data_IF_033157782981
#
_entry.id   IF_033157782981
#
_cell.length_a   1.000
_cell.length_b   1.000
_cell.length_c   1.000
_cell.angle_alpha   90.00
_cell.angle_beta   90.00
_cell.angle_gamma   90.00
#
_symmetry.space_group_name_H-M   'P 1'
#
loop_
_entity.id
_entity.type
_entity.pdbx_description
1 polymer ?
#
# COMPACT_ATOMS: atom_id res chain seq x y z
N UNK A 1 -7.85 -22.82 17.16
CA UNK A 1 -7.00 -22.12 18.50
C UNK A 1 -7.24 -23.19 19.39
N UNK A 2 -6.30 -23.65 20.11
CA UNK A 2 -6.78 -24.94 21.03
C UNK A 2 -8.20 -25.72 21.01
N UNK A 3 -8.35 -26.09 20.38
CA UNK A 3 -9.87 -26.54 20.09
C UNK A 3 -10.56 -25.60 20.17
N UNK A 4 -11.11 -24.75 20.09
CA UNK A 4 -11.92 -23.67 19.62
C UNK A 4 -11.99 -23.28 18.06
N UNK A 5 -13.65 -23.78 17.60
CA UNK A 5 -13.76 -23.25 16.18
C UNK A 5 -13.47 -21.79 15.89
N UNK A 6 -12.86 -21.53 14.63
CA UNK A 6 -12.81 -19.85 14.33
C UNK A 6 -13.16 -20.31 12.63
N UNK A 7 -13.62 -18.92 12.11
CA UNK A 7 -13.55 -18.86 10.48
C UNK A 7 -11.88 -17.99 10.27
N UNK A 8 -11.56 -18.49 8.95
CA UNK A 8 -10.41 -17.45 8.90
C UNK A 8 -10.83 -17.61 7.92
N UNK A 9 -9.99 -16.19 7.51
CA UNK A 9 -9.94 -15.55 5.98
C UNK A 9 -8.62 -14.97 5.79
N UNK A 10 -7.47 -15.29 4.51
CA UNK A 10 -6.54 -15.42 4.50
C UNK A 10 -6.16 -14.92 2.79
N UNK A 11 -5.74 -13.75 2.58
CA UNK A 11 -4.66 -13.24 1.60
C UNK A 11 -3.49 -14.02 0.77
N UNK A 12 -3.84 -13.95 -0.39
CA UNK A 12 -2.89 -15.24 -1.14
C UNK A 12 -1.51 -13.64 -1.91
N UNK A 13 -0.67 -14.52 -0.89
CA UNK A 13 0.64 -13.30 -1.98
C UNK A 13 1.35 -13.65 -3.35
N UNK A 14 0.68 -14.58 -3.62
CA UNK A 14 1.19 -15.16 -5.16
C UNK A 14 0.34 -14.99 -6.19
N UNK A 15 0.77 -14.23 -7.47
CA UNK A 15 -0.39 -14.14 -8.40
C UNK A 15 -1.39 -15.53 -9.02
N UNK A 16 -2.08 -15.00 -9.25
CA UNK A 16 -3.22 -16.28 -9.56
C UNK A 16 -3.43 -16.13 -11.24
N UNK A 17 -4.20 -17.06 -11.83
CA UNK A 17 -4.75 -16.81 -13.28
C UNK A 17 -5.85 -17.78 -13.12
N UNK A 18 -7.04 -16.72 -13.38
CA UNK A 18 -8.18 -16.77 -13.51
C UNK A 18 -8.99 -17.52 -15.22
N UNK A 19 -9.03 -18.73 -15.10
CA UNK A 19 -9.29 -19.21 -16.54
C UNK A 19 -11.41 -18.89 -16.58
N UNK A 20 -11.47 -17.79 -17.76
CA UNK A 20 -12.68 -18.02 -18.17
C UNK A 20 -13.13 -18.67 -19.05
N UNK A 21 -14.12 -19.86 -19.03
CA UNK A 21 -14.48 -20.40 -19.72
C UNK A 21 -14.94 -19.97 -21.09
N UNK A 22 -15.28 -20.58 -22.58
CA UNK A 22 -15.55 -20.04 -23.59
C UNK A 22 -17.14 -19.77 -23.06
N UNK A 23 -17.59 -18.90 -23.35
CA UNK A 23 -19.25 -18.60 -23.87
C UNK A 23 -20.11 -19.47 -25.17
N UNK A 24 -20.51 -20.80 -24.90
CA UNK A 24 -21.27 -21.30 -26.29
C UNK A 24 -22.00 -20.73 -26.72
N UNK A 25 -22.63 -19.48 -26.38
CA UNK A 25 -23.59 -18.68 -27.36
C UNK A 25 -22.81 -17.62 -28.23
N UNK A 26 -21.65 -17.65 -28.00
CA UNK A 26 -20.94 -16.53 -29.04
C UNK A 26 -19.75 -17.20 -29.38
N UNK A 27 -19.56 -17.58 -30.64
CA UNK A 27 -19.01 -17.92 -31.63
C UNK A 27 -17.69 -16.96 -31.41
N UNK A 28 -17.59 -15.84 -31.52
CA UNK A 28 -16.58 -15.19 -32.05
C UNK A 28 -15.55 -14.84 -30.05
N UNK A 29 -15.80 -15.50 -29.49
CA UNK A 29 -15.23 -15.31 -27.89
C UNK A 29 -14.04 -16.42 -27.66
N UNK A 30 -12.50 -16.16 -27.90
CA UNK A 30 -11.93 -17.34 -27.49
C UNK A 30 -11.68 -17.50 -26.22
N UNK A 31 -10.65 -18.38 -26.02
CA UNK A 31 -10.42 -18.96 -24.20
C UNK A 31 -10.02 -17.36 -23.74
N UNK A 32 -10.39 -16.86 -22.39
CA UNK A 32 -9.69 -15.69 -22.07
C UNK A 32 -9.05 -16.40 -20.51
N UNK A 33 -7.93 -15.96 -20.53
CA UNK A 33 -7.14 -15.58 -19.27
C UNK A 33 -6.73 -14.59 -18.06
N UNK A 34 -7.14 -14.40 -17.68
CA UNK A 34 -7.16 -13.18 -16.52
C UNK A 34 -6.28 -13.80 -15.48
N UNK A 35 -5.09 -12.61 -15.35
CA UNK A 35 -3.62 -12.71 -14.22
C UNK A 35 -4.10 -12.00 -13.45
N UNK A 36 -4.39 -12.13 -12.11
CA UNK A 36 -4.73 -11.36 -10.86
C UNK A 36 -3.63 -11.73 -9.92
N UNK A 37 -2.89 -10.26 -10.04
CA UNK A 37 -1.92 -9.59 -9.28
C UNK A 37 -2.34 -10.59 -7.75
N UNK A 38 -1.40 -11.01 -6.98
CA UNK A 38 -1.16 -11.53 -5.42
C UNK A 38 -1.54 -10.08 -4.69
N UNK A 39 -1.52 -10.08 -3.74
CA UNK A 39 -2.28 -8.89 -2.16
C UNK A 39 -3.28 -8.36 -3.05
N UNK A 40 -3.88 -8.34 -4.13
CA UNK A 40 -4.93 -7.14 -4.79
C UNK A 40 -6.12 -7.85 -4.48
N UNK A 41 -7.10 -7.05 -3.75
CA UNK A 41 -8.44 -7.14 -3.69
C UNK A 41 -9.38 -7.02 -5.02
N UNK A 42 -9.26 -8.25 -5.76
CA UNK A 42 -10.45 -8.07 -7.13
C UNK A 42 -11.87 -8.29 -6.68
N UNK A 43 -12.29 -7.84 -7.96
CA UNK A 43 -13.89 -7.94 -7.57
C UNK A 43 -14.64 -9.33 -7.11
N UNK A 44 -14.08 -10.64 -7.91
CA UNK A 44 -13.70 -11.88 -7.35
C UNK A 44 -13.80 -11.88 -5.96
N UNK A 45 -12.45 -11.76 -5.58
CA UNK A 45 -12.01 -12.07 -4.19
C UNK A 45 -13.12 -10.88 -3.34
N UNK A 46 -13.31 -9.85 -3.16
CA UNK A 46 -13.99 -8.67 -2.57
C UNK A 46 -15.39 -9.99 -1.77
N UNK A 47 -15.92 -9.98 -3.32
CA UNK A 47 -17.34 -11.18 -3.06
C UNK A 47 -17.01 -12.24 -2.09
N UNK A 48 -15.87 -13.07 -2.79
CA UNK A 48 -15.78 -13.96 -1.72
C UNK A 48 -15.48 -13.54 -0.24
N UNK A 49 -14.64 -12.59 0.15
CA UNK A 49 -14.67 -12.30 1.41
C UNK A 49 -15.60 -11.84 1.82
N UNK A 50 -16.66 -11.30 1.14
CA UNK A 50 -18.07 -10.29 2.08
C UNK A 50 -19.07 -11.79 1.92
N UNK A 51 -18.90 -12.99 1.44
CA UNK A 51 -19.58 -14.08 1.55
C UNK A 51 -19.49 -15.15 2.47
N UNK A 52 -17.97 -15.22 2.80
CA UNK A 52 -17.58 -15.98 4.00
C UNK A 52 -17.82 -15.32 5.15
N UNK A 53 -17.62 -13.86 5.47
CA UNK A 53 -17.68 -12.93 6.17
C UNK A 53 -19.22 -13.28 7.05
N UNK A 54 -20.46 -13.10 5.82
CA UNK A 54 -21.34 -13.67 5.85
C UNK A 54 -21.99 -14.90 6.75
N UNK A 55 -21.33 -15.94 6.35
CA UNK A 55 -21.43 -17.68 6.39
C UNK A 55 -21.00 -17.78 7.91
N UNK A 56 -19.67 -17.22 7.79
CA UNK A 56 -18.93 -17.15 9.58
C UNK A 56 -19.83 -16.47 10.33
N UNK A 57 -20.86 -15.64 9.98
CA UNK A 57 -21.56 -14.89 11.05
C UNK A 57 -22.79 -16.03 11.25
N UNK A 58 -23.45 -16.32 10.18
CA UNK A 58 -24.46 -17.46 10.25
C UNK A 58 -24.01 -18.33 10.97
N UNK A 59 -23.14 -19.27 11.33
CA UNK A 59 -22.67 -20.37 12.25
C UNK A 59 -22.49 -19.86 13.22
N UNK A 60 -22.07 -18.63 13.85
CA UNK A 60 -22.02 -17.93 14.99
C UNK A 60 -20.53 -18.28 15.13
N UNK A 61 -19.88 -18.24 14.52
CA UNK A 61 -18.28 -18.54 14.65
C UNK A 61 -17.28 -16.93 14.90
N UNK A 62 -16.71 -17.17 15.86
CA UNK A 62 -14.90 -15.98 15.77
C UNK A 62 -14.55 -16.15 14.71
N UNK A 63 -13.99 -14.85 13.97
CA UNK A 63 -13.14 -14.72 12.78
C UNK A 63 -11.93 -13.87 13.04
N UNK A 64 -10.81 -14.83 12.06
CA UNK A 64 -9.48 -14.30 12.13
C UNK A 64 -9.49 -13.81 11.27
N UNK A 65 -9.04 -13.30 10.84
CA UNK A 65 -7.98 -11.75 8.91
C UNK A 65 -7.15 -11.94 8.93
N UNK A 66 -5.98 -12.78 8.36
CA UNK A 66 -4.75 -12.47 7.72
C UNK A 66 -4.54 -11.20 6.87
N UNK A 67 -4.68 -10.43 7.03
CA UNK A 67 -4.41 -8.63 6.59
C UNK A 67 -3.43 -9.01 5.51
N UNK A 68 -3.36 -9.04 4.19
CA UNK A 68 -2.04 -8.39 3.41
C UNK A 68 -2.39 -8.33 1.99
N UNK A 69 -2.75 -7.05 1.63
CA UNK A 69 -3.08 -6.74 0.24
C UNK A 69 -2.84 -5.08 0.87
N UNK A 70 -2.26 -4.82 -0.68
CA UNK A 70 -1.93 -3.44 -0.85
C UNK A 70 -2.93 -2.44 -1.58
N UNK A 71 -4.39 -3.14 -1.74
CA UNK A 71 -5.56 -2.34 -2.45
C UNK A 71 -6.55 -2.54 -3.05
N UNK A 72 -7.32 -2.19 -3.76
CA UNK A 72 -8.55 -2.54 -4.26
C UNK A 72 -7.69 -2.82 -5.84
N UNK A 73 -8.27 -3.65 -6.57
CA UNK A 73 -7.97 -3.63 -8.09
C UNK A 73 -9.11 -1.74 -8.45
N UNK A 74 -7.57 -1.22 -9.35
CA UNK A 74 -8.27 0.15 -9.84
C UNK A 74 -8.46 -0.22 -11.38
N UNK A 75 -8.29 -0.85 -11.69
CA UNK A 75 -8.25 -1.30 -13.37
C UNK A 75 -9.80 -0.76 -13.65
N UNK A 76 -10.14 -0.52 -14.91
CA UNK A 76 -11.64 0.19 -15.59
C UNK A 76 -12.37 -1.06 -15.93
N UNK A 77 -12.08 -2.74 -15.94
CA UNK A 77 -12.93 -3.38 -16.14
C UNK A 77 -13.03 -3.93 -15.07
N UNK A 78 -12.63 -3.73 -13.96
CA UNK A 78 -12.38 -4.47 -12.51
C UNK A 78 -13.19 -3.08 -12.01
N UNK A 79 -13.55 -2.08 -12.22
CA UNK A 79 -14.40 -0.81 -11.71
C UNK A 79 -16.06 -1.35 -12.45
N UNK A 80 -15.77 -1.62 -13.30
CA UNK A 80 -17.20 -1.98 -14.38
C UNK A 80 -17.88 -3.67 -13.74
N UNK A 81 -16.73 -4.71 -13.14
CA UNK A 81 -17.51 -5.75 -12.93
C UNK A 81 -17.51 -5.59 -11.13
N UNK A 82 -17.81 -4.11 -10.62
CA UNK A 82 -18.70 -3.88 -9.28
C UNK A 82 -17.40 -3.79 -8.30
N UNK A 83 -16.18 -3.90 -8.17
CA UNK A 83 -14.90 -4.07 -7.20
C UNK A 83 -15.57 -3.13 -5.98
N UNK A 84 -16.05 -1.52 -6.15
CA UNK A 84 -16.27 -0.85 -5.31
C UNK A 84 -18.24 -1.59 -4.33
N UNK A 85 -18.82 -2.15 -5.60
CA UNK A 85 -19.65 -2.87 -4.31
C UNK A 85 -19.83 -3.90 -3.51
N UNK A 86 -18.96 -4.86 -4.47
CA UNK A 86 -18.30 -6.05 -3.49
C UNK A 86 -17.26 -5.37 -1.99
N UNK A 87 -16.46 -4.63 -2.58
CA UNK A 87 -16.03 -3.56 -1.13
C UNK A 87 -16.76 -3.45 -0.10
N UNK A 88 -17.97 -3.04 -0.63
CA UNK A 88 -18.68 -2.41 0.74
C UNK A 88 -19.78 -3.10 1.34
N UNK A 89 -19.74 -4.37 0.70
CA UNK A 89 -20.33 -5.78 1.12
C UNK A 89 -19.87 -6.20 2.19
N UNK A 90 -18.48 -6.30 2.11
CA UNK A 90 -17.02 -7.02 2.95
C UNK A 90 -17.55 -5.48 4.62
N UNK A 91 -17.47 -4.38 4.51
CA UNK A 91 -17.44 -3.43 5.08
C UNK A 91 -18.80 -3.84 6.19
N UNK A 92 -19.81 -4.26 5.51
CA UNK A 92 -21.63 -4.10 5.78
C UNK A 92 -21.22 -5.85 6.58
N UNK A 93 -20.71 -6.45 6.11
CA UNK A 93 -20.31 -8.22 6.84
C UNK A 93 -19.88 -7.75 8.30
N UNK A 94 -18.64 -6.96 8.04
CA UNK A 94 -18.04 -6.78 9.65
C UNK A 94 -18.69 -5.76 10.63
N UNK A 95 -19.58 -4.85 10.14
CA UNK A 95 -20.55 -4.08 11.15
C UNK A 95 -21.39 -5.30 11.63
N UNK A 96 -21.95 -5.90 10.64
CA UNK A 96 -23.12 -6.77 11.41
C UNK A 96 -22.81 -8.16 12.09
N UNK A 97 -21.28 -8.39 12.37
CA UNK A 97 -20.13 -9.04 12.77
C UNK A 97 -20.38 -8.98 14.57
N UNK A 98 -21.20 -10.18 15.18
CA UNK A 98 -21.68 -9.89 16.86
C UNK A 98 -20.56 -10.57 17.34
N UNK A 99 -19.66 -11.50 16.89
CA UNK A 99 -18.74 -11.95 17.54
C UNK A 99 -17.13 -11.78 17.49
N UNK A 100 -16.76 -11.47 18.67
CA UNK A 100 -14.78 -11.60 18.16
C UNK A 100 -14.10 -11.54 16.45
N UNK A 101 -13.61 -10.47 16.45
CA UNK A 101 -13.38 -10.53 14.69
C UNK A 101 -11.58 -9.88 15.09
N UNK A 102 -11.03 -10.69 14.62
CA UNK A 102 -9.06 -10.48 15.04
C UNK A 102 -8.52 -10.49 14.07
N UNK A 103 -8.38 -8.84 13.22
CA UNK A 103 -7.68 -8.76 11.92
C UNK A 103 -5.88 -9.08 12.86
N UNK A 104 -5.19 -9.55 11.93
CA UNK A 104 -3.89 -9.98 12.02
C UNK A 104 -3.06 -9.35 10.90
N UNK A 105 -2.04 -8.54 11.12
CA UNK A 105 -0.76 -8.28 9.73
C UNK A 105 0.20 -9.47 10.26
N UNK A 106 0.63 -10.13 9.62
CA UNK A 106 1.49 -11.02 9.82
C UNK A 106 3.21 -10.69 9.72
N UNK A 107 4.30 -11.56 9.84
CA UNK A 107 4.92 -10.78 9.27
C UNK A 107 5.35 -10.42 7.68
N UNK A 108 5.99 -9.10 7.59
CA UNK A 108 6.18 -8.96 6.75
C UNK A 108 4.71 -8.45 5.31
N UNK A 109 3.61 -8.80 6.03
CA UNK A 109 2.35 -8.40 5.28
C UNK A 109 1.99 -6.52 5.47
N UNK A 110 1.58 -6.11 4.30
CA UNK A 110 1.44 -5.42 4.03
C UNK A 110 0.32 -4.69 3.50
N UNK A 111 -0.41 -3.44 4.37
CA UNK A 111 -1.89 -2.99 4.32
C UNK A 111 -2.16 -2.05 4.00
N UNK A 112 -2.58 -1.94 2.45
CA UNK A 112 -2.32 0.01 2.08
C UNK A 112 -3.47 0.58 1.40
N UNK A 113 -4.09 2.04 1.47
CA UNK A 113 -5.09 2.37 1.02
C UNK A 113 -6.60 2.06 1.32
N UNK A 114 -7.27 1.64 0.52
CA UNK A 114 -8.38 1.05 0.28
C UNK A 114 -8.47 0.07 0.94
N UNK A 115 -7.61 -0.98 1.00
CA UNK A 115 -7.36 -2.12 1.48
C UNK A 115 -7.48 -2.06 3.26
N UNK A 116 -6.94 -1.05 3.61
CA UNK A 116 -6.52 -0.53 5.53
C UNK A 116 -7.91 0.11 5.28
N UNK A 117 -9.00 0.67 4.68
CA UNK A 117 -10.09 1.01 4.88
C UNK A 117 -11.47 -0.03 5.22
N UNK A 118 -10.85 -0.74 4.18
CA UNK A 118 -11.85 -2.24 4.49
C UNK A 118 -11.70 -2.65 5.61
N UNK A 119 -10.69 -3.54 6.47
CA UNK A 119 -10.43 -4.20 7.38
C UNK A 119 -10.32 -3.50 8.63
N UNK A 120 -10.69 -1.89 8.81
CA UNK A 120 -10.18 -1.63 9.72
C UNK A 120 -11.18 -1.86 11.26
N UNK A 121 -10.23 -1.81 12.31
CA UNK A 121 -10.58 -1.91 13.77
C UNK A 121 -12.09 -1.16 14.02
N UNK A 122 -11.96 0.50 14.05
CA UNK A 122 -13.23 1.18 13.39
C UNK A 122 -14.49 0.58 13.40
N UNK A 123 -14.52 -0.24 12.24
CA UNK A 123 -15.57 -0.38 11.96
C UNK A 123 -16.68 -0.90 12.56
N UNK A 124 -16.01 -1.76 13.68
CA UNK A 124 -16.93 -2.38 14.75
C UNK A 124 -15.93 -2.56 15.91
N UNK A 125 -15.85 -1.30 16.82
CA UNK A 125 -15.18 -1.25 17.59
C UNK A 125 -14.79 -1.90 18.99
N UNK A 126 -16.67 -2.30 19.00
CA UNK A 126 -17.19 -3.38 20.04
C UNK A 126 -16.12 -4.80 19.81
N UNK A 127 -16.69 -5.39 18.56
CA UNK A 127 -15.77 -6.35 18.36
C UNK A 127 -15.26 -6.72 17.59
N UNK A 128 -14.24 -5.74 16.64
CA UNK A 128 -13.22 -5.96 16.13
C UNK A 128 -11.49 -5.42 16.66
N UNK A 129 -10.81 -6.25 16.44
CA UNK A 129 -9.50 -5.78 16.96
C UNK A 129 -8.47 -6.04 16.09
N UNK A 130 -7.22 -5.49 15.86
CA UNK A 130 -5.88 -4.82 14.93
C UNK A 130 -5.19 -5.69 15.78
N UNK A 131 -3.96 -6.60 15.41
CA UNK A 131 -2.52 -6.51 15.89
C UNK A 131 -1.91 -6.76 14.81
N UNK A 132 -0.38 -5.83 15.02
CA UNK A 132 0.56 -6.06 13.73
C UNK A 132 1.76 -6.53 13.98
N UNK A 133 2.01 -7.66 13.51
CA UNK A 133 3.26 -7.88 13.67
C UNK A 133 4.66 -6.92 13.64
N UNK A 134 5.97 -7.19 14.49
CA UNK A 134 6.91 -5.59 14.38
C UNK A 134 7.62 -5.65 13.16
N UNK A 135 7.43 -6.29 12.13
CA UNK A 135 7.86 -6.45 10.53
C UNK A 135 6.89 -5.97 9.43
N UNK A 136 5.40 -5.89 9.98
CA UNK A 136 4.40 -5.63 9.03
C UNK A 136 4.36 -4.12 8.79
N UNK A 137 4.20 -3.92 7.58
CA UNK A 137 3.55 -2.72 7.44
C UNK A 137 2.39 -2.39 6.79
N UNK A 138 2.07 -0.75 7.73
CA UNK A 138 0.65 -0.30 6.78
C UNK A 138 1.17 0.87 6.41
N UNK A 139 0.29 1.65 5.23
CA UNK A 139 0.43 3.02 5.15
C UNK A 139 -0.84 3.24 4.18
N UNK A 140 -1.18 4.67 3.67
CA UNK A 140 -1.54 4.91 2.80
C UNK A 140 -1.49 5.18 1.12
N UNK A 141 -0.39 4.68 1.30
CA UNK A 141 0.29 4.78 -0.02
C UNK A 141 1.51 3.77 -0.31
N UNK A 142 1.84 3.36 -1.14
CA UNK A 142 3.45 2.56 -1.12
C UNK A 142 4.32 3.92 -0.96
N UNK A 143 5.69 3.61 -0.73
CA UNK A 143 6.65 4.53 -0.34
C UNK A 143 7.04 4.92 -1.58
N UNK A 144 7.40 4.66 -3.02
CA UNK A 144 7.52 4.68 -4.03
C UNK A 144 6.04 6.77 -4.47
N UNK A 145 5.02 6.33 -3.83
CA UNK A 145 4.01 7.23 -4.33
C UNK A 145 3.86 8.58 -3.47
N UNK A 146 4.63 8.12 -1.76
CA UNK A 146 4.64 8.92 -0.83
C UNK A 146 5.68 9.72 -1.24
N UNK A 147 6.86 9.01 -1.96
CA UNK A 147 8.37 10.21 -2.01
C UNK A 147 8.12 11.00 -3.24
N UNK A 148 6.81 10.57 -4.23
CA UNK A 148 6.75 11.38 -5.46
C UNK A 148 6.09 12.56 -5.13
N UNK A 149 5.05 12.39 -3.96
CA UNK A 149 4.15 13.21 -3.97
C UNK A 149 4.59 14.45 -2.70
N UNK A 150 5.69 14.13 -1.52
CA UNK A 150 5.99 14.14 -0.65
C UNK A 150 7.45 14.46 -0.36
N UNK A 151 8.21 14.56 -1.15
CA UNK A 151 9.83 14.48 -1.30
C UNK A 151 10.00 14.52 -3.10
N UNK A 152 10.00 15.50 -3.45
CA UNK A 152 9.60 15.64 -4.95
C UNK A 152 11.27 16.16 -4.79
N UNK A 153 11.85 16.37 -6.64
CA UNK A 153 12.72 16.91 -6.86
C UNK A 153 13.39 18.49 -6.22
N UNK A 154 12.77 18.82 -6.15
CA UNK A 154 13.35 20.37 -5.85
C UNK A 154 13.62 20.12 -3.93
N UNK A 155 13.02 18.93 -3.54
CA UNK A 155 13.62 18.61 -1.93
C UNK A 155 14.35 17.75 -2.08
N UNK A 156 14.83 16.96 -2.65
CA UNK A 156 15.82 15.97 -2.78
C UNK A 156 17.36 17.10 -3.38
N UNK A 157 16.76 18.10 -4.21
CA UNK A 157 17.94 19.08 -4.71
C UNK A 157 18.28 19.60 -2.93
N UNK A 158 17.49 20.45 -2.29
CA UNK A 158 17.63 21.09 -1.09
C UNK A 158 18.65 20.24 0.25
N UNK A 159 18.44 18.68 -0.30
CA UNK A 159 19.35 17.68 1.09
C UNK A 159 20.29 17.33 0.14
N UNK A 160 20.45 17.00 -1.14
CA UNK A 160 21.75 16.97 -1.88
C UNK A 160 22.62 18.56 -1.80
N UNK A 161 22.22 19.59 -1.78
CA UNK A 161 23.13 20.66 -1.28
C UNK A 161 23.45 20.60 0.40
N UNK A 162 22.69 20.35 1.10
CA UNK A 162 22.97 20.22 2.98
C UNK A 162 23.79 19.15 3.10
N UNK A 163 24.12 17.81 2.53
CA UNK A 163 24.39 16.89 2.81
C UNK A 163 25.93 16.51 2.00
N UNK A 164 25.81 16.52 0.69
CA UNK A 164 27.03 16.89 0.17
C UNK A 164 27.71 17.82 0.33
N UNK A 165 29.06 17.70 0.38
CA UNK A 165 30.22 18.46 0.53
C UNK A 165 30.23 19.70 -1.04
N UNK A 166 30.44 18.66 -2.32
CA UNK A 166 30.78 19.11 -2.97
C UNK A 166 29.65 19.98 -3.67
N UNK A 167 28.40 19.26 -3.37
CA UNK A 167 27.31 20.45 -4.00
C UNK A 167 26.95 21.24 -3.29
N UNK A 168 27.41 21.32 -2.03
CA UNK A 168 27.38 23.10 -0.83
C UNK A 168 28.56 23.69 -1.46
N UNK A 169 29.87 23.40 -1.74
CA UNK A 169 30.62 24.11 -1.68
C UNK A 169 30.27 25.58 -3.30
N UNK A 170 30.15 24.31 -4.18
CA UNK A 170 29.62 24.59 -5.61
C UNK A 170 28.23 26.03 -5.55
N UNK A 171 27.32 25.51 -4.41
CA UNK A 171 25.98 26.37 -4.53
C UNK A 171 26.20 27.70 -3.76
N UNK A 172 27.27 27.46 -2.63
CA UNK A 172 27.83 28.68 -1.95
C UNK A 172 28.94 29.73 -2.82
N UNK A 173 29.37 29.25 -3.38
CA UNK A 173 30.49 29.74 -4.94
C UNK A 173 29.75 30.54 -5.70
N UNK A 174 27.92 29.91 -6.30
CA UNK A 174 27.16 30.35 -7.10
C UNK A 174 26.49 31.63 -6.63
N UNK A 175 26.38 31.59 -5.38
CA UNK A 175 25.77 32.67 -4.39
C UNK A 175 26.59 33.80 -4.29
N UNK A 176 27.93 33.92 -4.16
CA UNK A 176 29.01 34.71 -4.41
C UNK A 176 29.65 35.50 -5.85
N UNK A 177 29.00 34.94 -6.47
CA UNK A 177 29.23 35.30 -8.17
C UNK A 177 28.08 36.05 -8.94
N UNK A 178 28.35 37.66 -8.80
CA UNK A 178 27.54 38.61 -9.80
C UNK A 178 26.72 37.57 -11.56
N UNK A 179 26.01 38.74 -11.66
CA UNK A 179 25.19 38.05 -12.66
C UNK A 179 25.89 38.08 -14.07
N UNK A 180 26.91 38.75 -14.19
CA UNK A 180 27.55 38.74 -15.54
C UNK A 180 28.38 37.83 -15.90
N UNK A 181 28.57 36.65 -15.30
CA UNK A 181 29.93 35.86 -14.85
C UNK A 181 29.80 34.59 -15.62
N UNK A 182 30.75 34.63 -17.05
CA UNK A 182 31.03 33.24 -17.45
C UNK A 182 30.97 31.90 -16.48
N UNK A 183 31.81 32.54 -15.43
CA UNK A 183 32.45 31.62 -14.47
C UNK A 183 31.28 31.16 -13.65
N UNK A 184 30.01 31.65 -13.65
CA UNK A 184 28.82 31.64 -12.44
C UNK A 184 27.89 30.09 -13.74
N UNK A 185 28.13 30.20 -15.21
CA UNK A 185 27.53 29.57 -16.32
C UNK A 185 28.56 28.09 -15.97
N UNK A 186 29.41 28.32 -15.97
CA UNK A 186 30.83 27.11 -15.58
C UNK A 186 30.27 25.87 -14.29
N UNK A 187 30.10 26.84 -12.77
CA UNK A 187 29.88 26.48 -11.80
C UNK A 187 28.24 25.63 -11.75
N UNK A 188 27.53 26.07 -12.39
CA UNK A 188 26.03 25.70 -12.69
C UNK A 188 25.99 24.49 -13.59
N UNK A 189 27.06 24.28 -14.81
CA UNK A 189 27.22 23.25 -15.47
C UNK A 189 27.81 21.88 -14.63
N UNK A 190 28.71 22.25 -13.32
CA UNK A 190 29.68 21.54 -12.86
C UNK A 190 28.75 21.01 -11.88
N UNK A 191 27.72 21.63 -10.89
CA UNK A 191 26.43 21.61 -10.07
C UNK A 191 25.54 20.33 -10.39
N UNK A 192 24.90 20.91 -11.72
CA UNK A 192 24.10 19.93 -12.82
C UNK A 192 24.57 18.66 -12.83
N UNK A 193 26.07 18.63 -13.10
CA UNK A 193 26.63 17.10 -13.23
C UNK A 193 26.65 16.87 -12.34
N UNK A 194 27.04 17.15 -11.33
CA UNK A 194 26.92 16.28 -9.47
C UNK A 194 25.75 16.10 -9.07
N UNK A 195 24.60 16.72 -9.09
CA UNK A 195 23.49 16.33 -8.91
C UNK A 195 22.68 15.19 -9.99
N UNK A 196 23.18 15.31 -11.28
CA UNK A 196 22.49 14.11 -12.06
C UNK A 196 23.55 12.92 -11.25
N UNK A 197 24.51 12.96 -11.11
CA UNK A 197 25.16 11.63 -10.45
C UNK A 197 25.10 11.11 -9.65
N UNK A 198 24.28 12.23 -8.45
CA UNK A 198 23.61 11.50 -7.17
C UNK A 198 22.25 11.27 -7.18
N UNK A 199 21.59 11.59 -8.22
CA UNK A 199 20.11 11.56 -8.48
C UNK A 199 19.61 9.89 -8.01
N UNK A 200 20.32 9.19 -8.67
CA UNK A 200 20.35 7.46 -8.43
C UNK A 200 19.89 6.99 -6.69
N UNK A 201 21.07 7.99 -6.20
CA UNK A 201 21.50 7.11 -5.01
C UNK A 201 20.43 7.90 -3.97
N UNK A 202 20.33 9.22 -3.82
CA UNK A 202 19.06 10.07 -3.36
C UNK A 202 17.55 9.78 -3.22
N UNK A 203 17.15 8.70 -4.53
CA UNK A 203 16.35 8.33 -4.74
C UNK A 203 15.51 6.83 -3.82
N UNK A 204 17.00 6.06 -3.78
CA UNK A 204 17.05 4.88 -2.89
C UNK A 204 17.00 5.61 -1.38
N UNK A 205 18.10 6.21 -0.90
CA UNK A 205 17.69 7.07 0.28
C UNK A 205 16.49 7.63 0.74
N UNK A 206 15.78 8.40 -0.03
CA UNK A 206 14.63 8.64 -0.11
C UNK A 206 13.44 7.54 0.04
N UNK A 207 13.53 6.61 -0.98
CA UNK A 207 12.45 5.67 -0.79
C UNK A 207 13.24 4.87 0.58
N UNK A 208 13.79 4.69 0.85
CA UNK A 208 14.52 3.82 2.57
C UNK A 208 13.55 4.51 3.52
N UNK A 209 14.32 5.45 3.44
CA UNK A 209 13.85 6.17 4.96
C UNK A 209 12.37 6.69 4.63
N UNK A 210 11.74 7.12 3.69
CA UNK A 210 9.78 7.22 3.96
C UNK A 210 9.43 6.00 3.71
N UNK A 211 10.14 4.62 3.74
CA UNK A 211 9.39 3.22 4.02
C UNK A 211 9.75 3.47 5.50
N UNK A 212 10.31 3.84 6.02
CA UNK A 212 10.72 3.21 7.54
C UNK A 212 9.96 4.11 8.95
N UNK A 213 10.05 5.66 8.07
CA UNK A 213 9.25 6.82 8.75
C UNK A 213 7.72 7.09 8.41
N UNK A 214 7.44 6.74 7.20
CA UNK A 214 6.10 6.94 6.92
C UNK A 214 5.05 6.07 6.88
N UNK A 215 5.45 4.45 6.81
CA UNK A 215 4.51 3.71 7.26
C UNK A 215 4.06 3.11 8.76
N UNK A 216 3.01 3.27 8.85
CA UNK A 216 2.63 2.90 10.35
C UNK A 216 3.43 1.34 10.45
N UNK A 217 4.82 1.62 11.14
CA UNK A 217 5.30 0.54 11.61
C UNK A 217 4.35 -0.19 12.88
N UNK A 218 4.15 -1.57 13.52
CA UNK A 218 3.76 -1.88 14.56
C UNK A 218 3.29 -0.52 15.56
N UNK A 219 4.34 -0.08 16.00
CA UNK A 219 5.11 0.34 16.86
C UNK A 219 4.52 2.22 17.24
N UNK A 220 4.05 2.62 15.73
CA UNK A 220 3.42 3.39 15.32
C UNK A 220 2.05 3.68 15.34
N UNK A 221 1.44 2.26 14.81
CA UNK A 221 0.26 1.89 15.06
C UNK A 221 -0.25 1.69 16.27
N UNK A 222 0.43 1.45 17.56
CA UNK A 222 0.07 0.94 18.71
C UNK A 222 -0.40 2.57 19.35
N UNK A 223 0.99 3.24 18.72
CA UNK A 223 0.80 4.73 19.47
C UNK A 223 -0.35 5.73 18.92
N UNK A 224 -1.21 5.73 17.62
CA UNK A 224 -2.20 6.34 17.16
C UNK A 224 -3.40 5.05 17.69
N UNK A 225 -3.66 3.95 17.96
CA UNK A 225 -4.60 3.51 18.41
C UNK A 225 -5.22 3.77 20.21
N UNK A 226 -3.73 4.25 20.56
CA UNK A 226 -4.18 4.27 22.24
C UNK A 226 -4.54 5.46 23.29
N UNK A 227 -4.82 6.16 21.33
CA UNK A 227 -5.59 7.30 21.75
C UNK A 227 -7.22 7.38 21.24
#
# INVERSE_FOLDING_TARGET
LCGLPVGIIAMQSKSTEEFRPVDPGDLSRGLNRKKNPGQVINPSSAKKIAQAISDIKMEGLPLIVFANSRGLSGNTSDMLDDVLKNACDVFTGFTHHKLPVIIYLGPEAQLRGGAYGIVHSGINPTHMKMYAAPSSRASVLETSGTVEIKYRKPDILKTMIRTDREASSLSMNIAECTENDSKKQVLQKKLRKREEYLSSFYDQVALSKYSDMCIMTSLRYLRKCSK
#
